data_IF_533364261240
#
_entry.id   IF_533364261240
#
_cell.length_a   1.000
_cell.length_b   1.000
_cell.length_c   1.000
_cell.angle_alpha   90.00
_cell.angle_beta   90.00
_cell.angle_gamma   90.00
#
_symmetry.space_group_name_H-M   'P 1'
#
loop_
_entity.id
_entity.type
_entity.pdbx_description
1 polymer ?
#
# COMPACT_ATOMS: atom_id res chain seq x y z
N UNK A 1 -17.15 -4.71 5.10
CA UNK A 1 -16.43 -6.02 5.23
C UNK A 1 -15.20 -6.24 5.56
N UNK A 2 -14.42 -6.60 6.35
CA UNK A 2 -12.83 -6.89 7.31
C UNK A 2 -12.48 -7.40 5.37
N UNK A 3 -11.20 -6.68 5.39
CA UNK A 3 -10.71 -7.20 4.10
C UNK A 3 -9.68 -8.30 4.85
N UNK A 4 -9.78 -9.58 4.34
CA UNK A 4 -8.62 -10.97 4.38
C UNK A 4 -7.19 -10.42 3.74
N UNK A 5 -6.44 -10.28 4.74
CA UNK A 5 -4.97 -10.22 4.44
C UNK A 5 -4.25 -11.27 3.55
N UNK A 6 -3.25 -10.53 2.89
CA UNK A 6 -3.21 -11.55 1.67
C UNK A 6 -1.32 -11.93 2.39
N UNK A 7 -0.94 -13.20 2.20
CA UNK A 7 -0.02 -13.45 3.09
C UNK A 7 1.39 -12.37 1.88
N UNK A 8 1.49 -12.16 1.15
CA UNK A 8 2.66 -11.08 0.72
C UNK A 8 1.91 -9.34 1.24
N UNK A 9 1.32 -9.24 1.98
CA UNK A 9 0.71 -7.34 3.23
C UNK A 9 1.79 -7.92 3.86
N UNK A 10 2.32 -6.64 4.15
CA UNK A 10 3.25 -5.95 4.64
C UNK A 10 2.59 -6.24 6.55
N UNK A 11 4.08 -6.49 7.25
CA UNK A 11 3.71 -5.96 8.74
C UNK A 11 3.40 -4.75 9.19
N UNK A 12 3.21 -4.62 10.58
CA UNK A 12 3.39 -3.13 11.25
C UNK A 12 4.89 -2.83 11.39
N UNK A 13 5.82 -3.54 11.37
CA UNK A 13 7.06 -2.70 11.28
C UNK A 13 7.01 -2.37 10.08
N UNK A 14 7.76 -3.22 9.08
CA UNK A 14 7.69 -2.77 7.63
C UNK A 14 6.84 -1.19 7.58
N UNK A 15 5.57 -1.42 8.15
CA UNK A 15 4.42 -0.33 7.68
C UNK A 15 4.44 0.84 8.34
N UNK A 16 5.22 0.79 9.68
CA UNK A 16 5.77 2.13 10.24
C UNK A 16 7.06 2.46 9.71
N UNK A 17 8.37 1.76 9.18
CA UNK A 17 9.05 2.21 8.05
C UNK A 17 9.11 2.53 6.94
N UNK A 18 8.00 2.48 5.69
CA UNK A 18 7.45 2.69 4.78
C UNK A 18 6.86 4.00 4.79
N UNK A 19 5.72 4.44 5.59
CA UNK A 19 4.78 4.65 5.63
C UNK A 19 4.95 6.30 6.23
N UNK A 20 6.37 7.37 6.37
CA UNK A 20 6.89 8.50 6.53
C UNK A 20 7.19 8.70 5.21
N UNK A 21 7.56 7.87 4.34
CA UNK A 21 7.94 8.27 2.22
C UNK A 21 6.71 8.62 1.89
N UNK A 22 5.41 7.55 2.17
CA UNK A 22 4.41 8.04 1.32
C UNK A 22 3.37 8.73 1.57
N UNK A 23 4.08 9.17 3.04
CA UNK A 23 2.64 10.32 3.70
C UNK A 23 3.31 12.08 3.37
N UNK A 24 4.61 11.39 2.27
CA UNK A 24 4.97 13.35 2.15
C UNK A 24 4.10 14.30 1.47
N UNK A 25 2.90 14.28 1.52
CA UNK A 25 1.64 15.37 0.85
C UNK A 25 0.57 15.49 1.92
N UNK A 26 -0.09 16.47 1.57
CA UNK A 26 -1.53 16.79 2.17
C UNK A 26 -2.31 15.54 2.26
N UNK A 27 -2.93 15.26 3.67
CA UNK A 27 -3.50 14.51 3.62
C UNK A 27 -5.13 14.49 3.15
N UNK A 28 -5.76 15.54 2.26
CA UNK A 28 -6.69 15.99 1.91
C UNK A 28 -6.79 16.27 0.40
N UNK A 29 -5.23 15.97 -0.06
CA UNK A 29 -4.79 15.50 -1.66
C UNK A 29 -5.86 14.99 -2.26
N UNK A 30 -6.18 14.93 -3.62
CA UNK A 30 -7.32 14.37 -3.96
C UNK A 30 -6.89 12.99 -4.89
N UNK A 31 -5.26 12.92 -4.90
CA UNK A 31 -4.56 11.58 -4.76
C UNK A 31 -4.92 10.62 -4.13
N UNK A 32 -5.04 11.13 -2.62
CA UNK A 32 -5.37 10.65 -1.07
C UNK A 32 -6.36 9.90 -1.10
N UNK A 33 -7.25 9.35 -2.34
CA UNK A 33 -8.84 8.93 -2.05
C UNK A 33 -8.62 7.30 -1.68
N UNK A 34 -7.42 7.12 -1.99
CA UNK A 34 -7.25 5.01 -1.42
C UNK A 34 -6.19 5.08 0.03
N UNK A 35 -6.51 3.98 0.63
CA UNK A 35 -5.86 3.77 1.89
C UNK A 35 -4.27 3.19 1.14
N UNK A 36 -3.44 4.48 1.88
CA UNK A 36 -1.83 3.95 1.25
C UNK A 36 -1.09 2.61 1.57
N UNK A 37 -1.55 2.10 2.71
CA UNK A 37 -0.84 0.41 2.73
C UNK A 37 -1.51 -0.40 2.09
N UNK A 38 -2.83 0.01 1.94
CA UNK A 38 -3.90 -1.31 0.84
C UNK A 38 -3.15 -1.02 -0.65
N UNK A 39 -2.95 0.31 -1.23
CA UNK A 39 -2.12 0.64 -2.45
C UNK A 39 -0.72 -0.35 -2.72
N UNK A 40 0.19 0.23 -1.54
CA UNK A 40 1.66 -0.27 -1.07
C UNK A 40 1.54 -2.00 -1.58
N UNK A 41 0.26 -2.22 -0.50
CA UNK A 41 0.28 -4.33 -0.38
C UNK A 41 -0.06 -4.71 -1.73
N UNK A 42 -0.83 -3.94 -2.45
CA UNK A 42 -1.00 -4.37 -3.85
C UNK A 42 0.19 -4.11 -5.22
N UNK A 43 0.81 -3.01 -4.77
CA UNK A 43 2.13 -2.54 -5.79
C UNK A 43 3.35 -3.84 -5.46
N UNK A 44 3.56 -3.98 -4.17
CA UNK A 44 4.37 -5.46 -3.70
C UNK A 44 3.91 -6.48 -4.29
N UNK A 45 2.44 -6.72 -4.34
CA UNK A 45 1.91 -8.42 -5.23
C UNK A 45 2.13 -7.90 -6.30
N UNK A 46 1.78 -6.92 -6.86
CA UNK A 46 1.75 -7.40 -8.78
C UNK A 46 3.44 -7.10 -8.82
N UNK A 47 4.43 -6.50 -8.25
CA UNK A 47 5.75 -6.47 -8.38
C UNK A 47 6.43 -8.10 -7.86
N UNK A 48 5.54 -8.42 -6.85
CA UNK A 48 6.49 -9.89 -6.71
C UNK A 48 6.02 -10.70 -8.00
N UNK A 49 4.28 -11.00 -8.18
CA UNK A 49 4.22 -11.48 -9.46
C UNK A 49 4.45 -11.64 -10.61
N UNK A 50 5.52 -10.44 -11.13
CA UNK A 50 5.22 -9.69 -12.26
C UNK A 50 4.30 -9.95 -13.09
N UNK A 51 3.19 -9.03 -12.68
CA UNK A 51 2.05 -9.37 -13.26
C UNK A 51 2.05 -7.74 -13.95
N UNK A 52 1.17 -7.79 -15.16
CA UNK A 52 1.28 -6.27 -16.19
C UNK A 52 0.23 -5.47 -15.35
N UNK A 53 0.56 -4.29 -15.33
CA UNK A 53 0.08 -3.07 -14.86
C UNK A 53 -0.52 -2.73 -16.18
N UNK A 54 -2.37 -2.77 -16.45
CA UNK A 54 -2.84 -2.17 -17.59
C UNK A 54 -4.20 -1.80 -16.96
#
# INVERSE_FOLDING_TARGET
MTRKPYPSDISEEEWHFVAPYLTLMDVNAPQRRHDLREVFNALRWLARAGAPWR
#
